data_IF_636308845994
#
_entry.id   IF_636308845994
#
_cell.length_a   1.000
_cell.length_b   1.000
_cell.length_c   1.000
_cell.angle_alpha   90.00
_cell.angle_beta   90.00
_cell.angle_gamma   90.00
#
_symmetry.space_group_name_H-M   'P 1'
#
loop_
_entity.id
_entity.type
_entity.pdbx_description
1 polymer ?
#
# COMPACT_ATOMS: atom_id res chain seq x y z
N UNK A 1 -75.28 -8.04 9.20
CA UNK A 1 -74.94 -9.06 8.12
C UNK A 1 -74.77 -7.89 6.84
N UNK A 2 -73.80 -7.37 6.67
CA UNK A 2 -73.24 -7.09 5.40
C UNK A 2 -71.71 -7.52 4.84
N UNK A 3 -72.18 -8.00 3.32
CA UNK A 3 -71.59 -8.86 2.69
C UNK A 3 -70.53 -7.49 1.89
N UNK A 4 -69.33 -7.80 2.15
CA UNK A 4 -68.39 -7.06 1.22
C UNK A 4 -68.26 -7.78 -0.10
N UNK A 5 -68.55 -7.37 -0.95
CA UNK A 5 -68.37 -7.97 -2.39
C UNK A 5 -66.94 -7.66 -2.53
N UNK A 6 -65.70 -8.42 -3.02
CA UNK A 6 -64.65 -8.25 -3.32
C UNK A 6 -64.94 -7.67 -4.92
N UNK A 7 -64.25 -6.32 -5.53
CA UNK A 7 -64.00 -6.30 -6.85
C UNK A 7 -63.36 -7.23 -7.33
N UNK A 8 -63.77 -7.75 -8.47
CA UNK A 8 -63.37 -8.36 -9.65
C UNK A 8 -62.78 -7.32 -10.99
N UNK A 9 -62.45 -7.32 -11.49
CA UNK A 9 -61.52 -6.82 -12.73
C UNK A 9 -61.93 -7.39 -14.00
N UNK A 10 -63.08 -6.91 -14.64
CA UNK A 10 -63.90 -7.84 -15.61
C UNK A 10 -62.80 -8.53 -17.31
N UNK A 11 -61.55 -8.70 -17.14
CA UNK A 11 -61.06 -9.00 -18.23
C UNK A 11 -59.75 -10.40 -18.09
N UNK A 12 -59.55 -10.61 -16.55
CA UNK A 12 -58.66 -11.68 -16.10
C UNK A 12 -58.58 -12.75 -14.90
N UNK A 13 -59.97 -11.95 -13.76
CA UNK A 13 -60.05 -12.82 -13.30
C UNK A 13 -58.92 -13.67 -11.79
N UNK A 14 -58.18 -12.93 -11.85
CA UNK A 14 -56.61 -13.25 -11.07
C UNK A 14 -57.19 -12.31 -9.74
N UNK A 15 -57.03 -12.86 -8.57
CA UNK A 15 -56.73 -12.02 -7.57
C UNK A 15 -55.54 -11.02 -7.44
N UNK A 16 -55.59 -9.74 -7.41
CA UNK A 16 -54.15 -9.00 -7.14
C UNK A 16 -53.42 -9.45 -5.68
N UNK A 17 -53.16 -10.62 -5.18
CA UNK A 17 -52.80 -10.85 -4.10
C UNK A 17 -51.10 -11.40 -4.31
N UNK A 18 -50.94 -11.20 -5.88
CA UNK A 18 -49.75 -11.51 -6.17
C UNK A 18 -48.27 -10.30 -6.16
N UNK A 19 -48.26 -9.34 -5.37
CA UNK A 19 -46.69 -8.34 -5.56
C UNK A 19 -46.47 -8.60 -3.64
N UNK A 20 -46.44 -9.35 -3.54
CA UNK A 20 -45.35 -9.20 -2.20
C UNK A 20 -43.91 -10.22 -2.44
N UNK A 21 -43.07 -10.09 -2.94
CA UNK A 21 -41.70 -10.68 -3.22
C UNK A 21 -41.89 -11.08 -1.76
N UNK A 22 -40.92 -11.85 -1.55
CA UNK A 22 -40.58 -12.52 -0.35
C UNK A 22 -39.55 -11.76 0.30
N UNK A 23 -40.09 -11.16 1.28
CA UNK A 23 -38.72 -10.55 1.92
C UNK A 23 -37.32 -10.95 2.53
N UNK A 24 -36.21 -11.37 1.66
CA UNK A 24 -34.98 -11.92 2.12
C UNK A 24 -34.95 -11.69 3.59
N UNK A 25 -35.22 -12.10 4.70
CA UNK A 25 -34.75 -12.20 5.86
C UNK A 25 -33.48 -12.55 5.76
N UNK A 26 -32.53 -12.03 5.30
CA UNK A 26 -30.98 -12.50 5.33
C UNK A 26 -30.65 -12.62 6.90
N UNK A 27 -31.06 -14.21 7.01
CA UNK A 27 -30.54 -14.49 8.75
C UNK A 27 -28.79 -14.20 8.65
N UNK A 28 -28.72 -13.72 9.74
CA UNK A 28 -27.54 -12.93 10.66
C UNK A 28 -25.94 -14.30 9.71
N UNK A 29 -26.41 -15.10 9.73
CA UNK A 29 -25.61 -16.21 9.54
C UNK A 29 -25.25 -15.90 7.79
N UNK A 30 -26.02 -15.18 7.41
CA UNK A 30 -25.49 -15.67 5.96
C UNK A 30 -24.79 -14.41 5.54
N UNK A 31 -25.05 -12.96 6.65
CA UNK A 31 -24.47 -12.21 6.95
C UNK A 31 -22.97 -12.31 6.88
N UNK A 32 -22.73 -13.10 8.33
CA UNK A 32 -21.38 -13.70 8.31
C UNK A 32 -20.73 -14.28 7.41
N UNK A 33 -21.37 -15.46 6.94
CA UNK A 33 -20.78 -15.94 5.73
C UNK A 33 -20.44 -15.30 4.14
N UNK A 34 -20.95 -14.24 4.54
CA UNK A 34 -21.28 -13.12 2.91
C UNK A 34 -19.45 -12.33 3.48
N UNK A 35 -19.51 -12.15 4.85
CA UNK A 35 -18.76 -11.73 4.94
C UNK A 35 -17.08 -11.98 5.03
N UNK A 36 -17.41 -13.24 5.48
CA UNK A 36 -16.30 -14.58 5.27
C UNK A 36 -15.72 -14.87 3.78
N UNK A 37 -16.87 -14.86 3.11
CA UNK A 37 -16.37 -15.52 1.45
C UNK A 37 -15.83 -13.88 1.36
N UNK A 38 -16.28 -12.71 1.08
CA UNK A 38 -15.75 -11.28 0.71
C UNK A 38 -13.61 -11.29 1.31
N UNK A 39 -13.96 -11.59 2.31
CA UNK A 39 -12.00 -11.21 3.08
C UNK A 39 -11.44 -12.61 2.49
N UNK A 40 -11.98 -13.75 2.43
CA UNK A 40 -11.47 -15.07 1.47
C UNK A 40 -11.16 -14.82 -0.08
N UNK A 41 -11.82 -13.88 -0.52
CA UNK A 41 -11.81 -13.56 -1.69
C UNK A 41 -10.78 -12.11 -2.60
N UNK A 42 -10.97 -11.35 -1.23
CA UNK A 42 -9.62 -10.26 -1.02
C UNK A 42 -8.42 -10.63 -1.04
N UNK A 43 -8.45 -11.94 0.27
CA UNK A 43 -6.86 -12.51 0.45
C UNK A 43 -6.22 -13.42 -0.62
N UNK A 44 -7.72 -14.24 -1.20
CA UNK A 44 -6.69 -14.38 -2.64
C UNK A 44 -6.51 -13.73 -3.26
N UNK A 45 -7.36 -12.70 -3.80
CA UNK A 45 -6.64 -11.36 -4.59
C UNK A 45 -5.10 -10.88 -4.63
N UNK A 46 -4.89 -10.59 -3.12
CA UNK A 46 -3.86 -9.89 -3.14
C UNK A 46 -2.81 -11.33 -2.70
N UNK A 47 -2.72 -12.69 -2.64
CA UNK A 47 -1.81 -13.24 -3.09
C UNK A 47 -1.95 -13.27 -4.23
N UNK A 48 -2.50 -13.48 -5.05
CA UNK A 48 -2.64 -12.96 -6.79
C UNK A 48 -1.95 -11.90 -7.13
N UNK A 49 -1.10 -11.30 -6.16
CA UNK A 49 -0.31 -10.15 -7.19
C UNK A 49 0.64 -10.45 -7.85
N UNK A 50 0.92 -9.61 -9.20
CA UNK A 50 1.89 -9.92 -9.82
C UNK A 50 2.93 -9.83 -9.80
N UNK A 51 3.88 -10.74 -9.90
CA UNK A 51 5.59 -10.20 -9.35
C UNK A 51 6.11 -9.02 -10.22
N UNK A 52 6.65 -8.24 -9.16
CA UNK A 52 7.02 -7.16 -9.76
C UNK A 52 7.99 -7.13 -10.74
N UNK A 53 8.61 -8.42 -11.44
CA UNK A 53 9.44 -8.56 -13.03
C UNK A 53 8.40 -8.69 -13.87
N UNK A 54 7.20 -9.03 -13.71
CA UNK A 54 6.09 -9.27 -14.55
C UNK A 54 5.40 -7.80 -14.88
N UNK A 55 5.31 -7.15 -13.68
CA UNK A 55 4.58 -5.63 -13.71
C UNK A 55 5.98 -4.79 -14.35
N UNK A 56 6.88 -5.06 -14.16
CA UNK A 56 7.77 -4.00 -14.90
C UNK A 56 8.25 -4.25 -16.75
N UNK A 57 7.55 -5.92 -16.68
CA UNK A 57 8.03 -6.18 -17.93
C UNK A 57 8.86 -6.58 -18.36
N UNK A 58 10.02 -6.56 -17.40
CA UNK A 58 11.77 -6.76 -17.94
C UNK A 58 11.81 -8.36 -18.44
N UNK A 59 12.23 -8.25 -19.30
CA UNK A 59 12.78 -9.60 -19.66
C UNK A 59 14.64 -9.74 -20.06
N UNK A 60 14.39 -10.95 -19.29
CA UNK A 60 15.32 -11.76 -18.87
C UNK A 60 16.60 -11.61 -19.71
N UNK A 61 16.15 -11.62 -20.77
CA UNK A 61 17.01 -11.67 -21.67
C UNK A 61 17.75 -10.61 -22.83
N UNK A 62 16.93 -9.00 -22.24
CA UNK A 62 17.46 -8.04 -23.07
C UNK A 62 17.56 -7.02 -22.04
N UNK A 63 18.57 -5.78 -22.04
CA UNK A 63 18.54 -4.75 -21.41
C UNK A 63 17.30 -4.14 -21.09
N UNK A 64 17.25 -3.86 -20.35
CA UNK A 64 15.58 -3.22 -20.04
C UNK A 64 16.61 -1.37 -19.52
N UNK A 65 15.59 -0.67 -20.64
CA UNK A 65 16.16 0.67 -20.40
C UNK A 65 14.40 1.69 -19.66
N UNK A 66 14.93 2.16 -18.84
CA UNK A 66 14.20 3.16 -17.90
C UNK A 66 14.48 4.44 -18.10
N UNK A 67 13.06 5.67 -18.31
CA UNK A 67 14.10 6.99 -18.00
C UNK A 67 14.45 7.81 -19.31
N UNK A 68 13.62 6.73 -20.33
CA UNK A 68 13.75 7.66 -22.02
C UNK A 68 13.07 8.75 -22.35
N UNK A 69 12.19 9.54 -20.89
CA UNK A 69 11.30 10.22 -20.93
C UNK A 69 10.98 11.29 -19.85
N UNK A 70 11.23 12.36 -19.70
CA UNK A 70 11.70 12.96 -18.55
C UNK A 70 10.83 12.90 -17.64
N UNK A 71 9.17 12.10 -17.95
CA UNK A 71 8.10 12.02 -17.23
C UNK A 71 8.19 10.85 -16.29
N UNK A 72 9.52 9.89 -16.68
CA UNK A 72 9.41 8.61 -15.98
C UNK A 72 10.43 8.94 -14.59
N UNK A 73 11.04 9.84 -14.50
CA UNK A 73 11.48 10.53 -13.22
C UNK A 73 11.26 11.62 -13.08
N UNK A 74 9.74 12.07 -12.46
CA UNK A 74 9.51 13.23 -12.27
C UNK A 74 10.36 13.83 -10.88
N UNK A 75 10.74 15.38 -11.20
CA UNK A 75 11.15 15.68 -10.07
C UNK A 75 10.47 16.04 -8.96
N UNK A 76 10.25 15.14 -8.13
CA UNK A 76 9.02 14.86 -6.85
C UNK A 76 9.10 16.14 -6.03
N UNK A 77 10.03 16.87 -5.59
CA UNK A 77 10.29 17.79 -5.18
C UNK A 77 9.78 19.12 -5.63
N UNK A 78 10.08 19.38 -6.63
CA UNK A 78 9.07 20.43 -7.25
C UNK A 78 7.36 20.49 -8.01
N UNK A 79 7.45 19.27 -7.79
CA UNK A 79 5.70 18.84 -8.12
C UNK A 79 4.89 18.53 -7.41
N UNK A 80 5.36 19.26 -5.65
CA UNK A 80 4.55 19.76 -4.51
C UNK A 80 3.55 21.43 -4.80
N UNK A 81 4.12 22.02 -5.79
CA UNK A 81 3.99 23.28 -5.88
C UNK A 81 3.08 23.13 -7.47
N UNK A 82 2.20 22.57 -7.85
CA UNK A 82 1.80 22.80 -9.14
C UNK A 82 0.56 21.71 -9.38
N UNK A 83 0.21 21.50 -8.83
CA UNK A 83 -1.77 21.27 -8.30
C UNK A 83 -2.15 20.00 -9.36
N UNK A 84 -1.38 19.07 -10.11
CA UNK A 84 -1.60 17.85 -10.96
C UNK A 84 -0.98 17.09 -11.76
N UNK A 85 -0.57 16.39 -9.99
CA UNK A 85 0.27 15.04 -10.37
C UNK A 85 -0.16 14.55 -8.70
N UNK A 86 -0.67 13.65 -8.83
CA UNK A 86 -1.32 12.79 -7.26
C UNK A 86 0.57 12.74 -6.39
N UNK A 87 0.58 14.05 -5.83
CA UNK A 87 1.54 13.92 -5.03
C UNK A 87 1.46 12.50 -3.27
N UNK A 88 1.70 11.36 -4.06
CA UNK A 88 2.10 10.53 -3.19
C UNK A 88 3.39 10.50 -3.06
N UNK A 89 4.12 11.35 -1.72
CA UNK A 89 5.53 11.21 -1.78
C UNK A 89 5.81 10.04 -1.32
N UNK A 90 6.83 9.28 -2.46
CA UNK A 90 7.43 7.72 -2.39
C UNK A 90 8.24 7.90 -1.53
N UNK A 91 8.86 8.73 -0.49
CA UNK A 91 9.90 8.66 0.56
C UNK A 91 9.54 9.92 1.63
N UNK A 92 9.27 9.98 2.49
CA UNK A 92 9.21 11.19 3.63
C UNK A 92 10.29 10.94 4.09
N UNK A 93 10.92 11.87 4.47
CA UNK A 93 12.38 11.57 5.43
C UNK A 93 11.39 12.24 7.04
N UNK A 94 11.44 11.18 7.81
CA UNK A 94 11.30 11.03 9.14
C UNK A 94 12.18 11.63 10.18
N UNK A 95 13.31 11.38 9.81
CA UNK A 95 14.23 11.73 11.04
C UNK A 95 15.98 11.69 10.42
N UNK A 96 16.20 13.12 10.65
CA UNK A 96 17.62 12.85 10.64
C UNK A 96 18.23 12.92 11.93
N UNK A 97 19.52 11.43 11.99
CA UNK A 97 20.28 11.73 12.93
C UNK A 97 21.61 12.27 12.69
N UNK A 98 22.16 13.45 13.56
CA UNK A 98 23.62 13.92 13.18
C UNK A 98 24.54 12.71 14.01
N UNK A 99 25.82 12.80 13.21
CA UNK A 99 26.97 12.04 13.89
C UNK A 99 26.82 12.70 15.56
N UNK A 100 27.32 11.53 16.37
CA UNK A 100 27.86 12.18 17.97
C UNK A 100 28.92 12.83 17.86
N UNK A 101 28.95 13.88 18.50
CA UNK A 101 30.09 14.80 18.76
C UNK A 101 31.50 14.24 19.32
N UNK A 102 31.68 13.07 19.94
CA UNK A 102 32.45 12.51 20.27
C UNK A 102 33.09 11.72 19.11
N UNK A 103 32.78 11.26 17.85
CA UNK A 103 33.04 10.76 16.40
C UNK A 103 33.59 12.28 15.75
N UNK A 104 32.89 13.21 15.70
CA UNK A 104 33.59 14.60 15.10
C UNK A 104 35.08 14.69 15.69
N UNK A 105 35.31 14.52 16.69
CA UNK A 105 37.06 14.84 17.08
C UNK A 105 37.61 13.73 16.91
N UNK A 106 37.63 12.26 16.14
CA UNK A 106 37.97 11.65 16.04
C UNK A 106 38.42 11.99 14.12
N UNK A 107 37.38 12.28 13.87
CA UNK A 107 37.74 13.10 12.12
C UNK A 107 39.25 13.62 12.15
N UNK A 108 38.96 14.86 13.06
CA UNK A 108 40.54 15.86 12.39
C UNK A 108 42.04 14.58 12.97
N UNK A 109 41.61 13.65 13.58
CA UNK A 109 42.72 12.46 13.75
C UNK A 109 42.98 11.55 12.25
N UNK A 110 41.90 11.42 11.49
CA UNK A 110 42.01 10.73 10.78
C UNK A 110 43.77 10.63 9.68
N UNK A 111 44.58 9.56 9.12
CA UNK A 111 45.36 9.80 8.46
C UNK A 111 45.29 8.77 7.04
N UNK A 112 44.49 8.24 7.21
CA UNK A 112 44.52 7.40 5.51
C UNK A 112 43.41 6.64 5.70
N UNK A 113 42.51 6.25 6.31
CA UNK A 113 41.15 5.70 5.92
C UNK A 113 39.81 5.86 6.96
N UNK A 114 38.71 6.55 6.20
CA UNK A 114 37.58 6.55 6.55
C UNK A 114 36.39 5.70 5.83
N UNK A 115 36.17 4.92 6.10
CA UNK A 115 34.84 4.09 5.83
C UNK A 115 33.28 4.38 6.70
N UNK A 116 31.96 3.79 6.23
CA UNK A 116 31.51 4.62 6.95
C UNK A 116 29.86 3.37 6.56
N UNK A 117 28.98 3.10 7.35
CA UNK A 117 27.76 2.58 6.77
C UNK A 117 27.21 2.48 8.04
N UNK A 118 26.09 1.36 7.31
CA UNK A 118 24.86 1.86 8.74
C UNK A 118 24.47 -0.26 8.48
N UNK A 119 24.41 -1.00 9.59
CA UNK A 119 24.10 -2.44 10.17
C UNK A 119 22.28 -2.02 10.15
N UNK A 120 21.34 -2.37 9.27
CA UNK A 120 19.93 -2.13 9.65
C UNK A 120 19.41 -3.39 10.60
N UNK A 121 19.96 -4.37 10.10
CA UNK A 121 19.60 -5.67 11.41
C UNK A 121 20.04 -5.69 12.67
N UNK A 122 20.99 -4.81 13.13
CA UNK A 122 21.04 -4.55 14.55
C UNK A 122 21.25 -2.96 15.31
N UNK A 123 20.36 -2.07 14.15
CA UNK A 123 20.12 -0.79 14.80
C UNK A 123 21.08 0.10 14.90
N UNK A 124 22.19 -0.09 14.35
CA UNK A 124 23.23 0.70 14.57
C UNK A 124 24.33 1.14 13.34
N UNK A 125 24.83 2.08 13.71
CA UNK A 125 25.85 3.06 12.29
C UNK A 125 27.15 2.78 12.84
N UNK A 126 27.91 2.38 11.68
CA UNK A 126 28.98 2.44 12.23
C UNK A 126 30.32 3.00 11.38
N UNK A 127 31.20 3.64 11.79
CA UNK A 127 32.94 4.15 10.93
C UNK A 127 34.12 3.99 11.39
N UNK A 128 34.48 3.09 10.78
CA UNK A 128 36.11 2.72 10.84
C UNK A 128 36.78 4.34 10.44
N UNK A 129 37.66 4.32 11.45
CA UNK A 129 38.28 6.10 11.17
C UNK A 129 39.98 5.11 11.72
N UNK A 130 41.10 5.08 10.44
CA UNK A 130 42.00 4.07 10.18
C UNK A 130 42.01 2.68 10.69
N UNK A 131 42.44 2.64 12.16
CA UNK A 131 42.73 1.08 12.98
C UNK A 131 41.28 1.08 13.38
N UNK A 132 40.23 2.33 13.95
CA UNK A 132 39.77 2.48 15.42
C UNK A 132 37.90 2.22 14.44
N UNK A 133 37.55 1.24 15.15
CA UNK A 133 35.87 0.88 14.58
C UNK A 133 35.26 1.87 15.65
N UNK A 134 34.59 2.45 15.31
CA UNK A 134 32.78 2.97 16.18
C UNK A 134 31.81 2.63 16.02
N UNK A 135 30.96 2.10 16.77
CA UNK A 135 29.18 2.05 16.21
C UNK A 135 28.87 2.86 17.56
N UNK A 136 27.22 3.38 16.83
CA UNK A 136 26.54 3.94 17.41
C UNK A 136 24.78 3.38 17.44
N UNK A 137 24.33 3.55 18.44
CA UNK A 137 23.09 3.06 17.79
C UNK A 137 22.27 4.69 16.98
N UNK A 138 21.30 4.76 16.27
CA UNK A 138 20.83 5.73 15.48
C UNK A 138 19.25 5.89 15.84
N UNK A 139 19.14 5.32 16.45
CA UNK A 139 17.51 5.57 17.23
C UNK A 139 17.89 6.59 18.36
#
# INVERSE_FOLDING_TARGET
>A
MTIVVPAVDPLTGQPMASMMSPRTDMSAANVYEGVANSVDQFLNSDSMFPQMLDTLKVTQRYPSVSGLQDNDYPNLNEMGSSGQSLSLPQFTPLQTIPLPKGLLEQFSHIQQNCEMGIMPEIGRAWVAIDCYIYLWNYD
#
